data_IF_145212577109
#
_entry.id   IF_145212577109
#
_cell.length_a   1.000
_cell.length_b   1.000
_cell.length_c   1.000
_cell.angle_alpha   90.00
_cell.angle_beta   90.00
_cell.angle_gamma   90.00
#
_symmetry.space_group_name_H-M   'P 1'
#
loop_
_entity.id
_entity.type
_entity.pdbx_description
1 polymer ?
#
# COMPACT_ATOMS: atom_id res chain seq x y z
N UNK A 1 -40.71 -3.35 -3.30
CA UNK A 1 -39.92 -2.54 -3.86
C UNK A 1 -38.67 -3.98 -4.20
N UNK A 2 -39.12 -4.80 -4.52
CA UNK A 2 -38.66 -6.04 -4.71
C UNK A 2 -38.49 -7.34 -5.57
N UNK A 3 -39.40 -6.92 -6.57
CA UNK A 3 -39.93 -7.74 -7.66
C UNK A 3 -39.30 -7.44 -9.08
N UNK A 4 -38.14 -6.28 -9.28
CA UNK A 4 -37.57 -6.36 -10.59
C UNK A 4 -36.67 -6.82 -10.97
N UNK A 5 -35.56 -7.18 -9.93
CA UNK A 5 -34.38 -7.99 -9.66
C UNK A 5 -34.11 -9.29 -10.50
N UNK A 6 -35.27 -10.00 -10.72
CA UNK A 6 -35.26 -11.31 -11.04
C UNK A 6 -35.81 -11.78 -12.05
N UNK A 7 -36.16 -10.95 -13.11
CA UNK A 7 -36.42 -11.03 -14.40
C UNK A 7 -35.44 -9.92 -15.53
N UNK A 8 -33.61 -10.02 -15.27
CA UNK A 8 -33.02 -10.26 -15.97
C UNK A 8 -31.77 -10.38 -16.19
N UNK A 9 -32.31 -12.16 -16.16
CA UNK A 9 -31.02 -13.10 -15.97
C UNK A 9 -31.36 -14.12 -17.18
N UNK A 10 -32.50 -14.02 -17.42
CA UNK A 10 -32.47 -14.86 -18.76
C UNK A 10 -32.55 -15.11 -20.45
N UNK A 11 -31.84 -13.55 -20.80
CA UNK A 11 -31.79 -13.13 -22.24
C UNK A 11 -30.62 -13.48 -22.43
N UNK A 12 -29.56 -14.01 -22.49
CA UNK A 12 -27.85 -14.44 -22.50
C UNK A 12 -27.92 -15.48 -23.06
N UNK A 13 -28.37 -16.26 -24.14
CA UNK A 13 -28.02 -17.39 -24.73
C UNK A 13 -28.24 -17.14 -26.14
N UNK A 14 -28.33 -16.93 -26.85
CA UNK A 14 -28.09 -17.28 -28.67
C UNK A 14 -27.74 -15.81 -29.25
N UNK A 15 -25.99 -16.16 -29.83
CA UNK A 15 -26.03 -15.65 -31.06
C UNK A 15 -24.33 -16.01 -31.11
N UNK A 16 -24.10 -17.18 -31.68
CA UNK A 16 -23.01 -17.36 -32.57
C UNK A 16 -23.51 -17.81 -33.77
N UNK A 17 -22.92 -17.61 -34.90
CA UNK A 17 -22.94 -17.60 -36.38
C UNK A 17 -21.87 -18.80 -36.68
N UNK A 18 -22.52 -19.85 -37.42
CA UNK A 18 -21.71 -20.03 -38.68
C UNK A 18 -22.47 -20.78 -39.87
N UNK A 19 -21.51 -20.07 -40.77
CA UNK A 19 -21.79 -20.05 -42.51
C UNK A 19 -21.63 -21.55 -43.23
N UNK A 20 -22.95 -21.30 -44.55
CA UNK A 20 -22.63 -21.96 -45.39
C UNK A 20 -21.99 -22.52 -46.11
N UNK A 21 -21.54 -23.24 -47.34
CA UNK A 21 -22.67 -23.35 -48.11
C UNK A 21 -22.82 -24.74 -48.93
N UNK A 22 -23.60 -24.77 -49.89
CA UNK A 22 -24.21 -25.38 -50.84
C UNK A 22 -23.94 -27.08 -51.34
N UNK A 23 -25.48 -27.51 -51.87
CA UNK A 23 -26.10 -28.11 -53.29
C UNK A 23 -27.42 -28.58 -53.18
N UNK A 24 -27.92 -27.53 -54.36
CA UNK A 24 -28.23 -28.62 -55.72
C UNK A 24 -29.76 -29.27 -56.08
N UNK A 25 -30.48 -28.87 -56.57
CA UNK A 25 -31.35 -29.40 -57.11
C UNK A 25 -32.25 -30.53 -57.42
N UNK A 26 -33.65 -30.60 -57.03
CA UNK A 26 -34.12 -31.49 -57.77
C UNK A 26 -35.60 -31.09 -58.22
N UNK A 27 -35.88 -30.82 -59.33
CA UNK A 27 -37.65 -30.34 -60.20
C UNK A 27 -38.18 -31.42 -60.03
N UNK A 28 -39.79 -31.26 -59.77
CA UNK A 28 -40.57 -32.17 -60.75
C UNK A 28 -42.02 -32.27 -60.14
N UNK A 29 -42.90 -31.35 -59.85
CA UNK A 29 -44.16 -31.95 -60.47
C UNK A 29 -44.84 -30.51 -60.75
N UNK A 30 -45.69 -30.29 -61.95
CA UNK A 30 -46.88 -29.58 -61.91
C UNK A 30 -47.83 -30.71 -62.66
N UNK A 31 -49.43 -30.70 -61.99
CA UNK A 31 -50.22 -30.52 -63.04
C UNK A 31 -51.57 -29.36 -62.45
N UNK A 32 -51.30 -28.03 -63.10
CA UNK A 32 -52.24 -28.05 -64.24
C UNK A 32 -53.59 -28.32 -63.80
N UNK A 33 -54.38 -26.81 -63.22
CA UNK A 33 -55.42 -26.45 -64.17
C UNK A 33 -55.90 -25.13 -63.62
N UNK A 34 -56.14 -24.44 -65.05
CA UNK A 34 -56.34 -23.58 -65.27
C UNK A 34 -57.89 -23.24 -64.58
N UNK A 35 -58.76 -21.97 -64.29
CA UNK A 35 -60.35 -21.49 -64.98
C UNK A 35 -59.84 -20.42 -64.67
N UNK A 36 -60.17 -19.86 -65.96
CA UNK A 36 -60.06 -18.18 -66.63
C UNK A 36 -60.04 -17.05 -65.33
N UNK A 37 -59.30 -16.36 -65.32
CA UNK A 37 -60.15 -15.17 -64.41
C UNK A 37 -60.59 -14.13 -65.12
N UNK A 38 -62.07 -14.53 -64.85
CA UNK A 38 -62.89 -13.73 -65.01
C UNK A 38 -62.10 -11.94 -64.79
N UNK A 39 -62.09 -11.22 -65.57
CA UNK A 39 -61.65 -9.56 -65.37
C UNK A 39 -61.92 -9.08 -64.56
N UNK A 40 -61.29 -8.91 -63.37
CA UNK A 40 -61.70 -8.17 -61.92
C UNK A 40 -61.85 -6.49 -61.97
N UNK A 41 -62.72 -6.14 -63.08
CA UNK A 41 -62.97 -4.69 -62.75
C UNK A 41 -62.98 -4.22 -61.59
N UNK A 42 -61.97 -3.51 -61.25
CA UNK A 42 -61.35 -2.57 -60.24
C UNK A 42 -62.73 -1.63 -59.93
N UNK A 43 -63.56 -1.80 -58.98
CA UNK A 43 -64.05 -0.93 -58.60
C UNK A 43 -63.41 -0.16 -57.85
N UNK A 44 -63.49 1.14 -58.33
CA UNK A 44 -62.39 2.34 -58.66
C UNK A 44 -61.85 2.39 -57.14
N UNK A 45 -62.74 2.18 -55.32
CA UNK A 45 -62.43 2.69 -54.38
C UNK A 45 -61.11 2.10 -53.56
N UNK A 46 -61.10 0.58 -53.92
CA UNK A 46 -60.46 -0.44 -52.54
C UNK A 46 -58.93 -0.71 -52.25
N UNK A 47 -58.17 -0.35 -54.09
CA UNK A 47 -57.14 -0.13 -54.12
C UNK A 47 -56.13 0.84 -53.76
N UNK A 48 -56.99 2.48 -53.84
CA UNK A 48 -56.16 3.29 -53.19
C UNK A 48 -56.44 3.91 -51.61
N UNK A 49 -57.65 3.14 -51.08
CA UNK A 49 -57.64 2.70 -49.79
C UNK A 49 -56.27 1.54 -49.25
N UNK A 50 -56.01 0.99 -49.94
CA UNK A 50 -54.57 -0.21 -49.44
C UNK A 50 -53.49 0.66 -49.62
N UNK A 51 -53.17 0.93 -50.58
CA UNK A 51 -52.15 2.15 -51.22
C UNK A 51 -52.13 3.34 -49.91
N UNK A 52 -52.93 4.13 -49.68
CA UNK A 52 -52.83 4.67 -48.54
C UNK A 52 -52.51 3.96 -47.24
N UNK A 53 -53.05 2.85 -46.41
CA UNK A 53 -52.77 2.04 -45.76
C UNK A 53 -51.11 1.41 -45.73
N UNK A 54 -50.41 0.75 -46.55
CA UNK A 54 -49.22 0.70 -47.06
C UNK A 54 -48.72 2.03 -46.84
N UNK A 55 -48.75 3.19 -47.59
CA UNK A 55 -47.84 4.23 -47.17
C UNK A 55 -47.47 4.47 -45.48
N UNK A 56 -48.96 4.72 -44.82
CA UNK A 56 -49.20 4.76 -43.53
C UNK A 56 -48.42 3.77 -42.49
N UNK A 57 -48.45 2.62 -43.36
CA UNK A 57 -47.72 1.31 -42.26
C UNK A 57 -46.12 1.72 -42.80
N UNK A 58 -45.59 2.02 -43.66
CA UNK A 58 -44.05 2.31 -43.99
C UNK A 58 -43.69 3.55 -43.58
N UNK A 59 -44.25 4.39 -43.13
CA UNK A 59 -43.86 5.84 -42.36
C UNK A 59 -43.96 5.76 -40.92
N UNK A 60 -45.20 4.55 -40.29
CA UNK A 60 -44.80 4.50 -39.34
C UNK A 60 -43.92 3.36 -38.96
N UNK A 61 -43.50 2.15 -39.58
CA UNK A 61 -42.40 1.67 -39.53
C UNK A 61 -41.05 2.85 -39.14
N UNK A 62 -40.94 3.51 -40.26
CA UNK A 62 -39.27 4.67 -40.22
C UNK A 62 -39.42 5.13 -38.97
N UNK A 63 -40.68 5.48 -38.62
CA UNK A 63 -40.52 6.31 -37.36
C UNK A 63 -40.42 5.56 -35.82
N UNK A 64 -41.07 4.19 -36.12
CA UNK A 64 -40.69 2.96 -34.82
C UNK A 64 -39.39 2.94 -34.61
N UNK A 65 -38.66 2.70 -36.04
CA UNK A 65 -36.86 2.34 -35.85
C UNK A 65 -36.14 3.76 -35.93
N UNK A 66 -37.06 4.86 -36.40
CA UNK A 66 -36.23 5.72 -35.38
C UNK A 66 -36.42 5.95 -33.84
N UNK A 67 -37.56 5.47 -33.13
CA UNK A 67 -37.05 5.79 -32.26
C UNK A 67 -36.34 4.46 -31.65
N UNK A 68 -36.47 3.73 -31.98
CA UNK A 68 -36.25 2.12 -31.60
C UNK A 68 -34.01 2.86 -31.15
N UNK A 69 -33.75 3.55 -32.75
CA UNK A 69 -32.27 4.11 -33.12
C UNK A 69 -32.20 4.98 -31.72
N UNK A 70 -32.87 5.88 -31.06
CA UNK A 70 -32.86 6.98 -30.35
C UNK A 70 -32.72 6.59 -29.00
N UNK A 71 -33.46 5.15 -29.13
CA UNK A 71 -33.74 4.41 -27.50
C UNK A 71 -32.26 3.94 -27.36
N UNK A 72 -31.75 3.28 -28.22
CA UNK A 72 -30.73 2.53 -28.10
C UNK A 72 -29.35 3.08 -27.69
N UNK A 73 -29.41 4.81 -28.41
CA UNK A 73 -28.06 5.66 -28.41
C UNK A 73 -28.51 6.08 -26.43
N UNK A 74 -29.47 6.17 -25.77
CA UNK A 74 -29.62 6.96 -24.90
C UNK A 74 -29.64 5.58 -23.60
N UNK A 75 -30.14 4.51 -24.04
CA UNK A 75 -29.42 2.89 -22.73
C UNK A 75 -28.02 3.10 -23.01
N UNK A 76 -26.98 3.04 -24.59
CA UNK A 76 -26.10 3.22 -24.72
C UNK A 76 -25.20 4.36 -23.61
N UNK A 77 -25.87 5.42 -23.76
CA UNK A 77 -25.25 6.39 -22.81
C UNK A 77 -25.67 6.59 -21.66
N UNK A 78 -26.50 6.02 -21.12
CA UNK A 78 -26.69 5.45 -19.74
C UNK A 78 -25.68 4.56 -18.92
N UNK A 79 -25.32 3.58 -19.43
CA UNK A 79 -24.52 2.91 -19.57
C UNK A 79 -23.38 3.09 -19.30
N UNK A 80 -22.93 4.38 -20.27
CA UNK A 80 -21.51 4.76 -19.91
C UNK A 80 -21.25 5.68 -18.89
N UNK A 81 -22.54 6.06 -18.58
CA UNK A 81 -22.30 7.20 -17.70
C UNK A 81 -22.25 6.83 -16.26
N UNK A 82 -23.25 5.63 -16.34
CA UNK A 82 -23.18 4.88 -15.07
C UNK A 82 -21.70 4.24 -14.48
N UNK A 83 -21.06 3.59 -15.90
CA UNK A 83 -19.66 3.29 -15.65
C UNK A 83 -18.80 4.38 -15.29
N UNK A 84 -18.70 5.81 -15.98
CA UNK A 84 -18.30 6.66 -15.28
C UNK A 84 -18.36 7.23 -14.00
N UNK A 85 -19.40 7.26 -13.31
CA UNK A 85 -20.14 7.36 -12.08
C UNK A 85 -19.40 6.75 -11.24
N UNK A 86 -19.19 5.62 -11.68
CA UNK A 86 -18.43 4.16 -10.57
C UNK A 86 -17.29 4.53 -10.76
N UNK A 87 -16.45 5.07 -11.86
CA UNK A 87 -14.86 5.16 -11.91
C UNK A 87 -14.57 6.25 -10.75
N UNK A 88 -15.01 7.49 -11.13
CA UNK A 88 -14.97 8.68 -10.64
C UNK A 88 -15.05 8.47 -9.29
N UNK A 89 -16.43 7.90 -8.42
CA UNK A 89 -16.52 7.36 -7.10
C UNK A 89 -15.04 6.58 -6.59
N UNK A 90 -15.06 5.65 -7.78
CA UNK A 90 -13.53 5.25 -6.87
C UNK A 90 -12.44 6.06 -7.25
N UNK A 91 -12.10 6.38 -7.61
CA UNK A 91 -10.92 7.68 -7.47
C UNK A 91 -10.59 9.14 -6.90
N UNK A 92 -12.13 8.98 -6.53
CA UNK A 92 -12.55 10.01 -4.90
C UNK A 92 -12.43 9.14 -3.81
N UNK A 93 -12.42 7.66 -3.40
CA UNK A 93 -12.00 6.85 -2.25
C UNK A 93 -10.38 7.13 -2.42
N UNK A 94 -10.02 6.59 -3.67
CA UNK A 94 -8.42 6.46 -3.78
C UNK A 94 -7.61 7.25 -3.37
N UNK A 95 -8.13 9.02 -3.84
CA UNK A 95 -7.50 10.24 -3.00
C UNK A 95 -7.78 10.35 -2.06
N UNK A 96 -9.26 10.28 -1.12
CA UNK A 96 -9.35 10.78 0.25
C UNK A 96 -8.19 9.29 1.30
N UNK A 97 -8.17 8.32 0.85
CA UNK A 97 -6.97 7.50 1.08
C UNK A 97 -5.05 8.06 1.65
N UNK A 98 -5.15 8.29 -0.01
CA UNK A 98 -3.77 9.15 -0.05
C UNK A 98 -3.47 10.33 0.84
N UNK A 99 -4.54 11.33 0.78
CA UNK A 99 -5.01 12.50 1.74
C UNK A 99 -4.71 12.49 3.21
N UNK A 100 -5.49 10.94 3.86
CA UNK A 100 -5.40 10.41 5.03
C UNK A 100 -3.82 10.21 5.05
N UNK A 101 -3.18 9.31 4.41
CA UNK A 101 -1.79 8.60 4.66
C UNK A 101 -0.94 10.20 5.08
N UNK A 102 -0.97 10.88 3.70
CA UNK A 102 -0.25 12.17 3.28
C UNK A 102 -0.24 12.52 4.87
N UNK A 103 -1.84 13.00 5.37
CA UNK A 103 -2.07 13.83 6.86
C UNK A 103 -0.86 13.09 8.02
N UNK A 104 -1.36 11.29 7.95
CA UNK A 104 -0.60 10.92 9.32
C UNK A 104 1.01 10.83 9.16
N UNK A 105 1.04 11.15 8.18
CA UNK A 105 3.16 11.02 7.92
C UNK A 105 3.53 12.40 7.85
N UNK A 106 2.71 13.57 7.59
CA UNK A 106 3.20 15.01 8.62
C UNK A 106 3.15 15.16 9.91
N UNK A 107 1.92 14.16 10.47
CA UNK A 107 1.88 14.05 12.06
C UNK A 107 3.08 13.12 12.52
N UNK A 108 3.11 12.80 12.26
CA UNK A 108 4.49 11.60 12.17
C UNK A 108 6.08 12.86 11.93
N UNK A 109 6.10 13.20 11.09
CA UNK A 109 7.10 13.58 10.62
C UNK A 109 7.46 14.78 11.71
N UNK A 110 6.42 15.73 12.02
CA UNK A 110 6.18 16.61 12.98
C UNK A 110 6.77 16.20 14.52
N UNK A 111 6.28 15.08 14.89
CA UNK A 111 6.39 14.23 16.08
C UNK A 111 8.55 14.24 16.37
N UNK A 112 8.69 13.51 15.13
CA UNK A 112 10.23 12.96 14.91
C UNK A 112 10.56 14.84 15.28
N UNK A 113 10.37 15.49 14.70
CA UNK A 113 10.99 17.20 14.95
C UNK A 113 11.39 17.53 16.38
N UNK A 114 10.04 17.37 16.52
CA UNK A 114 9.69 17.66 18.07
C UNK A 114 10.84 16.83 19.32
N UNK A 115 10.97 15.82 18.85
CA UNK A 115 11.27 14.62 19.27
C UNK A 115 13.24 15.14 19.25
N UNK A 116 13.66 15.62 18.11
CA UNK A 116 15.00 15.71 18.09
C UNK A 116 15.34 17.22 18.69
N UNK A 117 14.73 17.96 18.42
CA UNK A 117 14.39 19.78 19.44
C UNK A 117 14.75 18.90 21.10
N UNK A 118 14.16 18.09 21.57
CA UNK A 118 13.92 17.88 23.17
C UNK A 118 15.57 17.38 22.89
N UNK A 119 15.69 16.56 22.21
CA UNK A 119 17.26 15.51 22.47
C UNK A 119 18.51 16.51 22.06
N UNK A 120 18.26 17.57 21.16
CA UNK A 120 18.97 18.46 20.98
C UNK A 120 19.56 19.30 22.06
N UNK A 121 18.12 19.64 22.98
CA UNK A 121 18.46 20.78 23.85
C UNK A 121 19.32 19.77 25.57
N UNK A 122 18.42 18.75 25.57
CA UNK A 122 19.05 17.79 26.46
C UNK A 122 20.90 17.24 26.22
N UNK A 123 20.99 17.29 25.20
CA UNK A 123 22.47 17.20 24.51
C UNK A 123 23.10 18.51 24.92
N UNK A 124 22.65 19.75 24.49
CA UNK A 124 23.64 20.43 24.92
C UNK A 124 23.59 20.88 26.77
N UNK A 125 22.66 20.46 27.44
CA UNK A 125 22.77 20.44 28.80
C UNK A 125 24.05 19.17 29.42
N UNK A 126 24.02 18.32 28.80
CA UNK A 126 24.75 17.16 29.25
C UNK A 126 26.11 17.68 29.07
N UNK A 127 26.25 18.16 27.57
CA UNK A 127 27.71 18.59 27.25
C UNK A 127 27.98 19.27 28.27
N UNK A 128 27.22 20.86 28.41
CA UNK A 128 27.72 21.78 29.34
C UNK A 128 28.18 20.93 30.51
N UNK A 129 27.67 20.37 31.35
CA UNK A 129 27.67 19.62 32.56
C UNK A 129 29.35 18.77 32.80
N UNK A 130 29.04 18.38 31.40
CA UNK A 130 30.20 16.77 31.19
C UNK A 130 31.44 18.19 31.29
N UNK A 131 31.64 19.57 30.52
CA UNK A 131 32.83 20.45 30.14
C UNK A 131 32.77 20.91 31.84
N UNK A 132 31.98 20.95 32.16
CA UNK A 132 32.33 21.91 33.64
C UNK A 132 32.89 20.37 34.96
N UNK A 133 32.35 19.37 34.85
CA UNK A 133 32.71 18.49 35.49
C UNK A 133 34.37 18.25 35.33
N UNK A 134 34.64 18.43 33.69
CA UNK A 134 36.04 17.88 33.05
C UNK A 134 36.72 19.18 34.10
N UNK A 135 36.40 20.45 33.59
CA UNK A 135 37.17 21.90 34.48
C UNK A 135 37.10 21.65 35.79
N UNK A 136 36.26 21.06 36.25
CA UNK A 136 36.67 20.60 38.17
C UNK A 136 37.24 19.73 38.37
N UNK A 137 37.17 18.48 38.03
CA UNK A 137 38.34 17.45 37.56
C UNK A 137 40.03 17.98 37.88
N UNK A 138 40.16 18.30 36.87
CA UNK A 138 41.19 19.56 36.47
C UNK A 138 41.62 20.19 37.95
N UNK A 139 40.47 20.97 38.00
CA UNK A 139 41.16 22.28 38.81
C UNK A 139 41.12 21.89 40.18
N UNK A 140 40.85 20.80 40.67
CA UNK A 140 40.86 19.99 41.61
C UNK A 140 42.19 18.93 42.01
N UNK A 141 42.69 18.66 40.96
CA UNK A 141 43.33 17.86 40.40
C UNK A 141 44.85 17.96 40.41
N UNK A 142 44.97 19.43 39.91
CA UNK A 142 46.30 20.31 40.20
C UNK A 142 46.69 20.85 40.75
N UNK A 143 45.44 21.82 41.24
CA UNK A 143 45.31 22.37 42.79
C UNK A 143 45.51 21.63 44.27
N UNK A 144 44.60 21.55 44.67
CA UNK A 144 44.55 21.17 46.23
C UNK A 144 44.43 19.84 46.17
N UNK A 145 44.56 18.96 45.75
CA UNK A 145 44.70 17.62 45.81
C UNK A 145 46.20 17.38 45.55
N UNK A 146 46.95 17.82 44.65
CA UNK A 146 48.37 17.68 44.37
C UNK A 146 49.53 18.58 45.33
N UNK A 147 48.76 19.66 46.20
CA UNK A 147 49.52 20.21 47.22
C UNK A 147 48.94 18.93 48.41
N UNK A 148 47.87 18.84 48.78
CA UNK A 148 47.80 18.16 49.95
C UNK A 148 48.59 16.49 49.68
N UNK A 149 48.28 16.04 48.70
CA UNK A 149 48.94 14.68 48.24
C UNK A 149 50.69 14.87 48.56
N UNK A 150 51.45 15.73 48.05
CA UNK A 150 53.14 15.79 47.78
C UNK A 150 53.14 16.62 49.97
N UNK A 151 52.63 17.35 50.68
CA UNK A 151 52.37 17.46 52.00
C UNK A 151 52.63 15.93 52.73
N UNK A 152 51.42 15.35 52.46
CA UNK A 152 51.11 13.94 53.08
C UNK A 152 52.23 12.96 52.73
N UNK A 153 52.89 12.88 51.27
CA UNK A 153 54.15 12.07 51.29
C UNK A 153 55.16 12.36 51.75
N UNK A 154 55.73 13.97 51.67
CA UNK A 154 56.67 14.09 53.18
C UNK A 154 56.54 13.92 54.30
N UNK A 155 55.72 13.88 54.66
CA UNK A 155 55.32 13.51 56.45
C UNK A 155 55.24 12.24 56.50
N UNK A 156 54.81 11.07 55.26
CA UNK A 156 55.53 10.04 55.61
C UNK A 156 56.44 9.58 55.15
N UNK A 157 56.74 9.91 54.37
CA UNK A 157 58.34 9.93 54.03
C UNK A 157 59.27 9.68 55.82
N UNK A 158 58.74 10.93 56.14
CA UNK A 158 59.69 11.49 57.63
C UNK A 158 59.53 10.63 58.61
N UNK A 159 58.10 9.60 58.65
CA UNK A 159 57.79 8.87 59.80
C UNK A 159 58.47 7.34 59.33
N UNK A 160 59.13 7.43 57.93
CA UNK A 160 59.76 5.86 57.30
C UNK A 160 58.72 5.24 56.75
N UNK A 161 57.35 5.67 56.46
CA UNK A 161 56.21 4.99 55.57
C UNK A 161 56.49 5.35 53.87
N UNK A 162 55.59 4.41 52.87
CA UNK A 162 55.91 4.71 51.59
C UNK A 162 54.64 5.85 51.66
N UNK A 163 55.23 6.50 50.33
CA UNK A 163 54.43 7.29 49.64
C UNK A 163 52.96 6.81 49.62
N UNK A 164 51.68 7.28 49.22
CA UNK A 164 50.47 7.64 48.72
C UNK A 164 50.09 7.06 47.15
N UNK A 165 49.28 6.12 47.11
CA UNK A 165 49.14 5.03 45.49
C UNK A 165 48.98 6.91 44.84
N UNK A 166 49.01 6.59 43.88
CA UNK A 166 48.30 8.07 42.73
C UNK A 166 46.69 7.64 42.51
N UNK A 167 46.18 8.89 42.46
CA UNK A 167 44.84 9.32 41.89
C UNK A 167 44.44 8.37 41.34
N UNK A 168 45.14 8.42 40.18
CA UNK A 168 44.83 7.29 38.79
C UNK A 168 44.63 5.68 39.17
N UNK A 169 45.61 5.85 40.31
CA UNK A 169 45.47 3.91 40.07
C UNK A 169 43.98 3.91 41.19
N UNK A 170 43.66 4.77 42.33
CA UNK A 170 42.92 4.72 42.97
C UNK A 170 41.33 4.80 42.05
N UNK A 171 41.27 5.09 41.16
CA UNK A 171 40.00 5.87 40.51
C UNK A 171 39.87 4.22 39.31
N UNK A 172 41.07 3.68 38.54
CA UNK A 172 41.10 2.24 38.05
C UNK A 172 40.67 1.26 39.09
N UNK A 173 40.97 1.29 40.49
CA UNK A 173 40.45 0.25 41.53
C UNK A 173 38.58 0.72 41.51
N UNK A 174 38.17 2.13 41.88
CA UNK A 174 36.48 2.52 41.86
C UNK A 174 36.07 2.06 40.59
N UNK A 175 36.85 2.06 39.00
CA UNK A 175 35.56 1.43 38.14
C UNK A 175 36.02 0.69 37.74
N UNK A 176 37.19 -0.50 38.09
CA UNK A 176 36.75 -2.06 38.17
C UNK A 176 35.30 -2.82 39.27
N UNK A 177 35.41 -2.19 40.37
CA UNK A 177 34.41 -2.03 41.12
C UNK A 177 32.85 -1.43 41.01
N UNK A 178 33.08 -0.57 39.95
CA UNK A 178 31.59 0.03 39.39
C UNK A 178 31.31 -1.03 38.45
N UNK A 179 32.04 -1.21 37.54
CA UNK A 179 32.06 -2.54 36.41
C UNK A 179 31.88 -3.57 37.05
N UNK A 180 32.10 -4.45 38.12
CA UNK A 180 31.85 -5.30 38.58
C UNK A 180 30.57 -5.38 38.84
N UNK A 181 30.08 -4.57 39.63
CA UNK A 181 28.70 -3.66 40.64
C UNK A 181 27.57 -4.02 39.53
N UNK A 182 28.10 -3.68 38.03
CA UNK A 182 27.29 -3.50 37.03
C UNK A 182 26.96 -4.84 36.55
N UNK A 183 28.03 -5.41 36.22
CA UNK A 183 27.88 -6.91 35.55
C UNK A 183 26.66 -7.88 36.77
N UNK A 184 27.09 -7.83 37.94
CA UNK A 184 25.92 -8.17 38.74
C UNK A 184 24.41 -7.86 39.21
N UNK A 185 24.19 -6.65 38.39
CA UNK A 185 22.79 -5.81 38.35
C UNK A 185 22.07 -6.38 36.78
N UNK A 186 23.24 -7.00 36.37
CA UNK A 186 22.45 -7.62 35.23
C UNK A 186 21.97 -6.49 33.84
N UNK A 187 23.04 -5.03 34.26
CA UNK A 187 22.95 -3.97 33.44
C UNK A 187 24.08 -4.16 32.35
N UNK A 188 23.89 -4.62 31.01
CA UNK A 188 24.62 -5.08 30.14
C UNK A 188 25.18 -3.27 29.81
N UNK A 189 26.65 -3.34 29.33
CA UNK A 189 26.98 -2.23 28.59
C UNK A 189 26.00 -2.04 26.90
N UNK A 190 25.25 -0.81 26.70
CA UNK A 190 24.58 -0.37 25.73
C UNK A 190 26.25 -1.10 24.91
N UNK A 191 26.51 -2.08 24.13
CA UNK A 191 27.16 -2.12 23.28
C UNK A 191 27.18 -1.11 22.59
N UNK A 192 28.05 -0.62 21.92
CA UNK A 192 28.23 0.19 20.87
C UNK A 192 27.74 -0.49 19.75
N UNK A 193 26.76 -0.51 19.39
CA UNK A 193 25.96 -1.13 18.42
C UNK A 193 26.10 -0.20 16.44
N UNK A 194 27.27 -0.86 16.44
CA UNK A 194 27.02 -0.09 14.72
C UNK A 194 25.37 -0.85 14.43
N UNK A 195 25.03 -0.05 13.75
CA UNK A 195 23.74 0.24 12.76
C UNK A 195 22.99 -1.54 12.99
N UNK A 196 21.94 -1.45 13.14
CA UNK A 196 20.92 -3.00 13.15
C UNK A 196 20.00 -2.03 13.42
N UNK A 197 18.94 -1.62 12.99
CA UNK A 197 17.66 -1.42 13.26
C UNK A 197 16.51 -2.55 13.44
N UNK A 198 16.36 -3.37 14.48
CA UNK A 198 15.11 -4.34 14.95
C UNK A 198 14.17 -3.52 15.53
N UNK A 199 12.82 -2.98 15.70
CA UNK A 199 12.16 -2.45 15.89
C UNK A 199 11.18 -3.83 16.60
N UNK A 200 11.42 -4.02 18.16
CA UNK A 200 10.19 -4.92 18.55
C UNK A 200 9.81 -4.83 19.27
N UNK A 201 8.08 -4.09 18.49
CA UNK A 201 6.93 -3.30 19.35
C UNK A 201 6.72 -4.79 20.08
N UNK A 202 6.33 -4.60 22.38
CA UNK A 202 5.26 -5.11 22.50
C UNK A 202 4.78 -4.54 23.69
N UNK A 203 3.59 -3.46 23.37
CA UNK A 203 2.72 -3.60 24.36
C UNK A 203 1.34 -3.17 23.65
N UNK A 204 0.25 -3.25 23.95
CA UNK A 204 -0.34 -4.01 24.88
C UNK A 204 -1.98 -4.32 25.11
N UNK A 205 -2.59 -5.39 25.63
CA UNK A 205 -3.81 -5.75 26.55
C UNK A 205 -4.75 -4.99 25.82
N UNK A 206 -5.67 -5.42 24.88
CA UNK A 206 -7.66 -5.13 25.84
C UNK A 206 -8.28 -6.15 25.62
N UNK A 207 -8.94 -6.49 26.34
CA UNK A 207 -10.20 -7.69 26.74
C UNK A 207 -11.35 -7.42 26.38
N UNK A 208 -12.11 -8.03 25.46
CA UNK A 208 -13.52 -8.18 24.78
C UNK A 208 -13.66 -9.39 24.41
N UNK A 209 -15.11 -10.26 25.23
CA UNK A 209 -15.34 -11.27 24.60
C UNK A 209 -16.11 -11.28 23.49
N UNK A 210 -16.46 -12.38 22.57
CA UNK A 210 -17.54 -12.81 22.39
C UNK A 210 -17.54 -13.67 21.56
N UNK A 211 -18.55 -15.17 21.42
CA UNK A 211 -18.61 -15.93 20.07
C UNK A 211 -17.88 -16.93 19.23
N UNK A 212 -18.18 -18.52 19.74
CA UNK A 212 -17.96 -19.06 18.39
C UNK A 212 -18.98 -18.95 16.96
N UNK A 213 -18.83 -20.06 16.44
CA UNK A 213 -18.57 -21.64 16.11
C UNK A 213 -17.98 -22.02 15.44
N UNK A 214 -17.72 -23.69 15.31
CA UNK A 214 -17.70 -24.51 13.97
C UNK A 214 -16.84 -24.59 13.15
N UNK A 215 -15.82 -25.81 13.09
CA UNK A 215 -15.39 -26.68 12.36
C UNK A 215 -14.72 -27.92 12.54
N UNK A 216 -14.78 -28.79 13.29
CA UNK A 216 -14.48 -30.20 12.65
C UNK A 216 -12.73 -30.50 12.39
N UNK A 217 -12.23 -31.50 13.17
CA UNK A 217 -10.83 -32.55 13.25
C UNK A 217 -10.97 -33.10 11.75
N UNK A 218 -9.67 -33.54 11.14
CA UNK A 218 -8.77 -34.37 11.08
C UNK A 218 -7.33 -34.46 10.88
N UNK A 219 -6.21 -35.20 11.02
CA UNK A 219 -4.98 -35.02 11.32
C UNK A 219 -4.86 -36.29 9.71
N UNK A 220 -3.42 -36.53 9.70
CA UNK A 220 -3.04 -37.29 8.83
C UNK A 220 -2.26 -36.42 7.46
N UNK A 221 -0.68 -35.91 7.92
CA UNK A 221 0.65 -36.91 6.84
C UNK A 221 1.39 -35.58 6.91
N UNK A 222 2.63 -36.06 7.23
CA UNK A 222 3.80 -35.78 7.58
C UNK A 222 4.51 -35.15 5.55
N UNK A 223 4.99 -34.10 5.83
CA UNK A 223 6.29 -33.25 5.21
C UNK A 223 6.75 -32.21 4.76
N UNK A 224 7.02 -31.31 5.24
CA UNK A 224 7.74 -29.69 4.36
C UNK A 224 8.91 -29.63 3.66
N UNK A 225 8.53 -29.01 2.67
CA UNK A 225 9.33 -28.51 1.87
C UNK A 225 9.61 -26.84 2.00
N UNK A 226 10.45 -26.19 2.72
CA UNK A 226 11.11 -25.25 1.71
C UNK A 226 10.93 -23.99 1.52
N UNK A 227 10.69 -22.71 2.56
CA UNK A 227 10.86 -21.50 2.20
C UNK A 227 11.90 -21.21 1.34
N UNK A 228 11.87 -20.40 0.34
CA UNK A 228 13.22 -19.71 -0.66
C UNK A 228 13.04 -18.58 -0.28
N UNK A 229 13.87 -17.76 0.19
CA UNK A 229 14.20 -16.10 0.23
C UNK A 229 14.03 -15.75 -1.22
N UNK A 230 13.07 -14.82 -0.94
CA UNK A 230 13.25 -14.41 -2.43
C UNK A 230 13.90 -12.74 -1.82
N UNK A 231 14.71 -12.43 -2.39
CA UNK A 231 15.86 -10.93 -1.60
C UNK A 231 17.00 -11.15 -1.91
N UNK A 232 17.00 -10.97 -3.08
CA UNK A 232 18.52 -10.35 -3.77
C UNK A 232 17.93 -9.31 -5.12
N UNK A 233 18.73 -8.11 -4.81
CA UNK A 233 18.45 -7.25 -6.06
C UNK A 233 19.63 -7.30 -6.82
N UNK A 234 19.74 -7.93 -8.10
CA UNK A 234 20.84 -7.77 -8.95
C UNK A 234 21.51 -6.44 -9.04
N UNK A 235 23.01 -6.86 -8.34
CA UNK A 235 23.73 -5.86 -8.34
C UNK A 235 24.17 -4.75 -9.50
N UNK A 236 24.03 -3.35 -9.59
CA UNK A 236 25.69 -3.18 -9.78
C UNK A 236 25.95 -3.23 -11.02
N UNK A 237 26.32 -3.03 -12.41
CA UNK A 237 26.94 -2.86 -13.15
C UNK A 237 27.93 -0.71 -13.34
N UNK A 238 28.74 -0.67 -13.26
CA UNK A 238 29.33 0.27 -13.50
C UNK A 238 29.14 1.06 -14.56
N UNK A 239 29.39 2.40 -14.70
CA UNK A 239 29.73 3.61 -15.92
C UNK A 239 31.64 3.13 -16.27
N UNK A 240 31.70 3.36 -17.82
CA UNK A 240 31.13 4.86 -18.21
C UNK A 240 31.91 5.08 -20.02
N UNK A 241 31.34 6.24 -20.51
CA UNK A 241 32.32 7.28 -21.17
C UNK A 241 31.89 8.68 -20.87
N UNK A 242 32.24 9.15 -21.05
CA UNK A 242 32.43 10.57 -21.25
C UNK A 242 33.31 11.00 -22.25
N UNK A 243 32.31 11.89 -23.22
CA UNK A 243 33.13 12.97 -24.31
C UNK A 243 33.04 14.27 -24.42
N UNK A 244 33.66 15.37 -24.18
CA UNK A 244 33.04 16.62 -24.28
C UNK A 244 33.82 17.29 -25.59
N UNK A 245 32.73 17.76 -26.39
CA UNK A 245 32.71 18.44 -27.57
C UNK A 245 33.75 19.77 -27.52
N UNK A 246 34.87 20.08 -28.35
CA UNK A 246 35.34 21.59 -28.37
C UNK A 246 34.24 22.28 -29.41
N UNK A 247 34.52 23.71 -28.89
CA UNK A 247 33.71 25.05 -29.33
C UNK A 247 34.92 25.07 -30.21
N UNK A 248 34.38 25.93 -31.81
CA UNK A 248 35.02 26.79 -32.44
C UNK A 248 34.05 27.51 -32.67
#
# INVERSE_FOLDING_TARGET
>A
MQSVVQQQQQQQQQTQQSTQPHSLVNVSNIPVQEPYPKPIVAQGHDWTKNLIQLAKTAELKKHALTLQLHTAHILAAHASLDQKNKALQDIKEQKNRIESERKRLLDDLAQINSDRDKIDLSESSITKETADLRSKIQSLTDGPYAVAKRDVDVLRQELGQPPLPSLQSTLEERNAAYLTSRRLRGQMPPISVSTSIEVSRNMSNTSGSTSMPETQRNPETGEPPAKRPRGRPKGSKNKPKVLPLPTS
#
